data_IF_794537717462
#
_entry.id   IF_794537717462
#
_cell.length_a   1.000
_cell.length_b   1.000
_cell.length_c   1.000
_cell.angle_alpha   90.00
_cell.angle_beta   90.00
_cell.angle_gamma   90.00
#
_symmetry.space_group_name_H-M   'P 1'
#
loop_
_entity.id
_entity.type
_entity.pdbx_description
1 polymer ?
#
# COMPACT_ATOMS: atom_id res chain seq x y z
N UNK A 1 16.19 -12.37 -17.37
CA UNK A 1 15.76 -11.51 -15.94
C UNK A 1 17.26 -10.95 -15.63
N UNK A 2 16.62 -9.25 -15.58
CA UNK A 2 18.19 -8.67 -15.40
C UNK A 2 18.47 -8.77 -13.59
N UNK A 3 19.65 -9.06 -13.26
CA UNK A 3 19.80 -8.24 -12.08
C UNK A 3 20.09 -6.91 -11.82
N UNK A 4 19.26 -6.36 -10.89
CA UNK A 4 19.49 -5.14 -9.88
C UNK A 4 20.40 -4.89 -8.70
N UNK A 5 21.26 -4.38 -8.84
CA UNK A 5 22.09 -3.91 -7.69
C UNK A 5 21.13 -3.51 -6.39
N UNK A 6 22.25 -3.95 -5.34
CA UNK A 6 21.52 -4.17 -4.01
C UNK A 6 21.29 -2.34 -3.43
N UNK A 7 22.20 -1.30 -4.03
CA UNK A 7 21.92 0.07 -4.03
C UNK A 7 20.14 0.16 -4.50
N UNK A 8 20.46 0.18 -5.60
CA UNK A 8 19.18 -0.05 -6.45
C UNK A 8 17.51 -0.07 -5.37
N UNK A 9 18.19 -1.32 -4.55
CA UNK A 9 16.68 -2.16 -3.64
C UNK A 9 16.64 -1.23 -2.69
N UNK A 10 17.78 -0.86 -1.96
CA UNK A 10 17.79 -0.04 -0.82
C UNK A 10 17.26 1.43 -1.48
N UNK A 11 16.23 2.13 -2.18
CA UNK A 11 15.94 2.97 -2.41
C UNK A 11 14.41 2.74 -2.38
N UNK A 12 13.83 1.77 -2.30
CA UNK A 12 12.79 1.50 -2.03
C UNK A 12 12.39 1.42 -0.10
N UNK A 13 11.01 2.43 0.18
CA UNK A 13 10.77 2.51 1.52
C UNK A 13 9.84 1.57 1.89
N UNK A 14 9.93 -0.01 2.00
CA UNK A 14 9.34 -0.26 2.66
C UNK A 14 9.09 -0.66 4.25
N UNK A 15 7.70 -0.47 4.54
CA UNK A 15 7.60 -0.12 6.02
C UNK A 15 6.04 -1.07 6.65
N UNK A 16 5.96 -1.43 7.73
CA UNK A 16 4.84 -2.29 8.20
C UNK A 16 4.09 -1.67 8.46
N UNK A 17 2.95 -1.45 8.48
CA UNK A 17 1.85 -0.58 8.86
C UNK A 17 0.11 -1.12 9.02
N UNK A 18 -0.93 -1.08 9.98
CA UNK A 18 -1.34 -1.33 10.55
C UNK A 18 -3.01 -0.67 9.53
N UNK A 19 -4.15 -1.76 9.34
CA UNK A 19 -5.07 -0.93 8.43
C UNK A 19 -6.16 -0.50 9.43
N UNK A 20 -6.25 0.54 9.31
CA UNK A 20 -7.00 1.44 10.60
C UNK A 20 -8.60 1.68 9.81
N UNK A 21 -9.05 1.73 8.67
CA UNK A 21 -9.79 1.80 7.98
C UNK A 21 -10.08 0.93 6.82
N UNK A 22 -11.36 0.70 6.18
CA UNK A 22 -11.74 -0.06 4.83
C UNK A 22 -12.43 0.73 4.20
N UNK A 23 -12.18 1.43 3.35
CA UNK A 23 -13.74 1.40 2.25
C UNK A 23 -13.85 0.86 0.68
N UNK A 24 -15.19 0.55 0.27
CA UNK A 24 -15.10 0.53 -1.12
C UNK A 24 -14.79 1.90 -1.80
N UNK A 25 -14.06 0.97 -3.15
CA UNK A 25 -13.58 2.57 -3.97
C UNK A 25 -15.01 2.93 -4.66
N UNK A 26 -15.52 4.28 -4.61
CA UNK A 26 -16.73 5.04 -5.11
C UNK A 26 -17.29 4.27 -6.70
N UNK A 27 -15.89 4.46 -6.91
CA UNK A 27 -16.08 4.33 -9.05
C UNK A 27 -15.48 3.01 -9.55
N UNK A 28 -15.00 1.85 -8.50
CA UNK A 28 -14.20 0.98 -8.89
C UNK A 28 -14.84 -0.34 -7.80
N UNK A 29 -15.68 -1.70 -8.48
CA UNK A 29 -16.46 -2.49 -7.88
C UNK A 29 -14.82 -3.41 -7.56
N UNK A 30 -14.15 -3.70 -7.64
CA UNK A 30 -12.77 -4.86 -7.31
C UNK A 30 -11.85 -3.78 -6.55
N UNK A 31 -12.15 -3.09 -5.99
CA UNK A 31 -10.80 -1.99 -5.53
C UNK A 31 -11.57 -1.46 -3.79
N UNK A 32 -10.35 -1.35 -2.67
CA UNK A 32 -10.48 -0.87 -1.71
C UNK A 32 -9.68 0.24 -1.75
N UNK A 33 -9.99 1.05 -0.96
CA UNK A 33 -9.40 2.48 -0.41
C UNK A 33 -9.08 1.91 1.17
N UNK A 34 -8.26 1.59 1.51
CA UNK A 34 -7.62 1.28 2.83
C UNK A 34 -7.09 2.42 3.27
N UNK A 35 -7.20 2.91 4.88
CA UNK A 35 -6.71 3.95 5.34
C UNK A 35 -5.40 3.23 6.52
N UNK A 36 -3.84 3.69 6.24
CA UNK A 36 -2.97 2.63 6.58
C UNK A 36 -2.10 3.41 7.67
N UNK A 37 -1.94 3.21 9.00
CA UNK A 37 -1.28 3.97 9.97
C UNK A 37 0.02 3.26 10.19
N UNK A 38 1.26 4.71 10.05
CA UNK A 38 2.61 3.54 10.12
C UNK A 38 3.35 4.12 11.79
N UNK A 39 2.47 4.83 12.70
CA UNK A 39 2.64 4.81 14.01
C UNK A 39 2.43 6.90 13.73
N UNK A 40 3.42 7.14 12.89
CA UNK A 40 3.89 8.60 13.11
C UNK A 40 2.99 9.61 11.75
N UNK A 41 2.53 8.46 10.98
CA UNK A 41 1.71 9.10 9.86
C UNK A 41 1.18 8.54 9.43
N UNK A 42 -0.28 8.52 8.44
CA UNK A 42 -1.05 7.72 7.98
C UNK A 42 -0.96 7.76 6.14
N UNK A 43 -1.74 6.90 5.64
CA UNK A 43 -1.09 7.16 4.20
C UNK A 43 -2.81 6.28 3.75
N UNK A 44 -3.66 6.55 2.51
CA UNK A 44 -4.61 6.31 1.88
C UNK A 44 -3.92 5.53 0.64
N UNK A 45 -4.05 4.10 0.89
CA UNK A 45 -3.48 3.38 -0.39
C UNK A 45 -5.12 2.77 -1.43
N UNK A 46 -5.02 2.58 -1.95
CA UNK A 46 -5.87 1.89 -2.98
C UNK A 46 -5.13 0.45 -3.50
N UNK A 47 -6.29 -0.41 -3.35
CA UNK A 47 -5.65 -2.05 -3.14
C UNK A 47 -6.66 -2.83 -3.79
N UNK A 48 -6.37 -3.56 -4.90
CA UNK A 48 -7.05 -4.36 -5.59
C UNK A 48 -7.52 -6.05 -5.26
N UNK A 49 -7.44 -6.18 -3.83
CA UNK A 49 -7.40 -7.49 -2.92
C UNK A 49 -9.35 -7.36 -2.57
N UNK A 50 -9.86 -7.01 -3.11
CA UNK A 50 -11.55 -7.22 -3.26
C UNK A 50 -11.84 -7.88 -4.32
N UNK A 51 -12.60 -9.14 -3.40
CA UNK A 51 -12.71 -10.41 -4.45
C UNK A 51 -14.44 -9.98 -4.82
#
# INVERSE_FOLDING_TARGET
MEEISFDDWKKFDVRVGEVLEVKDHPEADKLYVLKVGFGDFEKWIVSGIKE
#
